data_IF_674734507626
#
_entry.id   IF_674734507626
#
_cell.length_a   1.000
_cell.length_b   1.000
_cell.length_c   1.000
_cell.angle_alpha   90.00
_cell.angle_beta   90.00
_cell.angle_gamma   90.00
#
_symmetry.space_group_name_H-M   'P 1'
#
loop_
_entity.id
_entity.type
_entity.pdbx_description
1 polymer ?
#
# COMPACT_ATOMS: atom_id res chain seq x y z
N UNK A 1 -51.41 -21.26 -75.50
CA UNK A 1 -50.92 -22.89 -75.61
C UNK A 1 -50.90 -23.44 -73.67
N UNK A 2 -51.34 -24.38 -74.00
CA UNK A 2 -51.19 -25.19 -72.19
C UNK A 2 -49.27 -25.21 -72.10
N UNK A 3 -48.97 -24.54 -70.56
CA UNK A 3 -47.95 -24.94 -70.05
C UNK A 3 -48.44 -26.31 -69.24
N UNK A 4 -47.70 -27.36 -69.84
CA UNK A 4 -47.71 -28.74 -69.27
C UNK A 4 -46.86 -28.71 -67.92
N UNK A 5 -45.38 -28.72 -68.22
CA UNK A 5 -44.31 -29.45 -66.95
C UNK A 5 -43.75 -27.70 -67.15
N UNK A 6 -42.53 -27.69 -66.31
CA UNK A 6 -41.77 -27.00 -65.87
C UNK A 6 -40.02 -26.13 -67.31
N UNK A 7 -40.29 -27.50 -67.82
CA UNK A 7 -39.28 -26.91 -68.85
C UNK A 7 -40.12 -26.39 -69.55
N UNK A 8 -40.94 -27.23 -70.29
CA UNK A 8 -42.19 -25.98 -71.27
C UNK A 8 -42.45 -24.50 -70.34
N UNK A 9 -42.56 -24.12 -69.34
CA UNK A 9 -42.56 -22.71 -68.89
C UNK A 9 -41.11 -22.10 -69.26
N UNK A 10 -39.94 -22.55 -68.39
CA UNK A 10 -38.55 -22.17 -68.74
C UNK A 10 -38.27 -21.84 -70.29
N UNK A 11 -38.57 -22.93 -71.40
CA UNK A 11 -38.54 -22.73 -72.86
C UNK A 11 -39.21 -21.27 -73.06
N UNK A 12 -40.60 -21.41 -72.54
CA UNK A 12 -41.43 -20.33 -72.82
C UNK A 12 -41.00 -18.60 -72.23
N UNK A 13 -40.43 -18.37 -70.97
CA UNK A 13 -39.46 -17.82 -70.18
C UNK A 13 -38.44 -16.89 -71.03
N UNK A 14 -37.88 -18.25 -71.74
CA UNK A 14 -36.46 -17.79 -72.44
C UNK A 14 -37.06 -17.05 -73.97
N UNK A 15 -38.36 -17.58 -74.73
CA UNK A 15 -38.79 -16.86 -75.64
C UNK A 15 -39.25 -15.55 -75.39
N UNK A 16 -39.84 -15.41 -74.41
CA UNK A 16 -40.62 -13.92 -74.26
C UNK A 16 -39.77 -13.11 -72.82
N UNK A 17 -39.10 -12.63 -73.15
CA UNK A 17 -38.17 -11.81 -71.98
C UNK A 17 -38.82 -10.73 -70.48
N UNK A 18 -40.26 -10.24 -71.53
CA UNK A 18 -41.04 -9.11 -70.64
C UNK A 18 -41.91 -10.52 -69.80
N UNK A 19 -42.21 -11.94 -70.27
CA UNK A 19 -43.06 -12.70 -68.99
C UNK A 19 -42.11 -13.13 -68.17
N UNK A 20 -40.80 -13.19 -68.10
CA UNK A 20 -39.49 -13.66 -67.43
C UNK A 20 -39.39 -12.31 -66.45
N UNK A 21 -39.24 -11.13 -66.57
CA UNK A 21 -38.90 -10.00 -66.13
C UNK A 21 -40.60 -9.70 -65.43
N UNK A 22 -41.80 -9.95 -65.72
CA UNK A 22 -42.80 -9.56 -64.74
C UNK A 22 -43.00 -11.22 -63.57
N UNK A 23 -42.79 -12.21 -64.13
CA UNK A 23 -42.40 -13.44 -63.24
C UNK A 23 -41.71 -13.07 -61.84
N UNK A 24 -40.18 -12.76 -62.72
CA UNK A 24 -39.19 -11.91 -61.68
C UNK A 24 -39.45 -11.26 -60.87
N UNK A 25 -40.45 -9.91 -61.17
CA UNK A 25 -40.87 -8.70 -60.37
C UNK A 25 -41.74 -9.63 -59.56
N UNK A 26 -42.88 -10.71 -59.45
CA UNK A 26 -43.91 -10.88 -58.24
C UNK A 26 -43.00 -11.89 -57.71
N UNK A 27 -42.06 -12.75 -58.18
CA UNK A 27 -41.43 -14.40 -57.13
C UNK A 27 -40.16 -13.34 -56.47
N UNK A 28 -39.53 -12.53 -57.17
CA UNK A 28 -38.05 -12.51 -56.99
C UNK A 28 -38.47 -10.46 -56.32
N UNK A 29 -39.02 -10.50 -55.74
CA UNK A 29 -39.20 -9.05 -54.47
C UNK A 29 -37.70 -8.32 -54.84
N UNK A 30 -37.69 -7.12 -54.68
CA UNK A 30 -36.33 -6.02 -55.28
C UNK A 30 -35.83 -6.77 -54.17
N UNK A 31 -36.37 -6.37 -52.58
CA UNK A 31 -35.62 -6.81 -51.40
C UNK A 31 -35.13 -8.19 -51.24
N UNK A 32 -35.48 -9.56 -51.75
CA UNK A 32 -34.86 -10.17 -51.97
C UNK A 32 -33.52 -10.57 -53.25
N UNK A 33 -33.36 -9.82 -54.27
CA UNK A 33 -32.48 -9.46 -54.82
C UNK A 33 -31.17 -8.97 -54.39
N UNK A 34 -31.56 -7.89 -53.52
CA UNK A 34 -30.54 -6.95 -52.23
C UNK A 34 -30.01 -8.04 -51.47
N UNK A 35 -30.67 -8.96 -50.91
CA UNK A 35 -30.03 -9.76 -50.06
C UNK A 35 -28.66 -9.92 -50.44
N UNK A 36 -28.18 -10.66 -51.28
CA UNK A 36 -26.60 -10.87 -51.60
C UNK A 36 -25.56 -10.00 -51.44
N UNK A 37 -26.08 -8.57 -51.48
CA UNK A 37 -25.24 -7.10 -51.44
C UNK A 37 -25.37 -6.74 -49.93
N UNK A 38 -27.01 -7.31 -49.10
CA UNK A 38 -26.40 -6.55 -47.62
C UNK A 38 -25.78 -7.49 -46.66
N UNK A 39 -25.87 -8.98 -46.57
CA UNK A 39 -25.08 -10.32 -46.59
C UNK A 39 -23.36 -9.66 -46.72
N UNK A 40 -23.25 -9.62 -48.40
CA UNK A 40 -21.74 -8.63 -48.37
C UNK A 40 -21.18 -7.67 -47.56
N UNK A 41 -22.04 -6.62 -46.93
CA UNK A 41 -22.03 -5.81 -46.67
C UNK A 41 -21.67 -5.80 -45.05
N UNK A 42 -22.44 -6.98 -44.69
CA UNK A 42 -22.40 -7.22 -43.12
C UNK A 42 -21.13 -8.03 -43.18
N UNK A 43 -20.97 -9.19 -43.91
CA UNK A 43 -19.76 -9.61 -43.80
C UNK A 43 -18.37 -8.62 -43.85
N UNK A 44 -18.13 -7.77 -44.27
CA UNK A 44 -17.38 -6.70 -44.71
C UNK A 44 -17.17 -6.21 -43.21
N UNK A 45 -18.80 -5.45 -42.58
CA UNK A 45 -19.08 -4.67 -41.43
C UNK A 45 -18.45 -5.38 -39.95
N UNK A 46 -18.65 -7.07 -40.34
CA UNK A 46 -18.27 -8.02 -39.20
C UNK A 46 -16.68 -7.82 -39.24
N UNK A 47 -15.87 -8.40 -40.54
CA UNK A 47 -14.69 -8.57 -40.59
C UNK A 47 -14.18 -6.92 -39.67
N UNK A 48 -14.53 -5.93 -40.35
CA UNK A 48 -13.74 -4.88 -39.80
C UNK A 48 -13.68 -4.21 -38.65
N UNK A 49 -15.18 -5.32 -37.54
CA UNK A 49 -15.31 -5.78 -35.94
C UNK A 49 -13.88 -6.22 -35.69
N UNK A 50 -14.04 -7.54 -36.04
CA UNK A 50 -13.33 -8.10 -35.76
C UNK A 50 -11.91 -7.77 -35.75
N UNK A 51 -11.07 -7.29 -36.64
CA UNK A 51 -10.25 -6.47 -36.74
C UNK A 51 -9.97 -5.36 -35.19
N UNK A 52 -10.99 -4.30 -35.36
CA UNK A 52 -10.81 -3.66 -33.88
C UNK A 52 -10.97 -4.63 -33.06
N UNK A 53 -12.06 -5.71 -32.29
CA UNK A 53 -11.67 -6.27 -31.38
C UNK A 53 -9.87 -7.02 -31.23
N UNK A 54 -9.46 -7.59 -32.22
CA UNK A 54 -8.02 -7.77 -32.28
C UNK A 54 -6.98 -6.72 -31.61
N UNK A 55 -7.45 -5.58 -32.36
CA UNK A 55 -6.68 -4.24 -31.73
C UNK A 55 -6.87 -4.04 -30.64
N UNK A 56 -8.15 -4.25 -29.88
CA UNK A 56 -8.71 -3.60 -28.22
C UNK A 56 -7.95 -4.64 -27.80
N UNK A 57 -7.74 -6.02 -27.74
CA UNK A 57 -7.62 -7.22 -27.05
C UNK A 57 -5.85 -6.97 -26.79
N UNK A 58 -5.27 -6.51 -27.95
CA UNK A 58 -3.58 -6.20 -27.77
C UNK A 58 -3.44 -4.93 -26.95
N UNK A 59 -4.17 -3.86 -27.09
CA UNK A 59 -4.26 -3.18 -26.07
C UNK A 59 -4.39 -2.92 -24.69
N UNK A 60 -5.40 -4.07 -23.97
CA UNK A 60 -5.67 -4.60 -22.94
C UNK A 60 -4.73 -5.45 -22.21
N UNK A 61 -3.74 -6.21 -23.25
CA UNK A 61 -3.13 -7.13 -22.96
C UNK A 61 -1.59 -6.09 -22.22
N UNK A 62 -1.37 -5.26 -23.36
CA UNK A 62 -0.95 -4.03 -22.71
C UNK A 62 -0.64 -3.31 -21.81
N UNK A 63 -1.67 -2.58 -21.55
CA UNK A 63 -2.09 -1.72 -20.24
C UNK A 63 -2.37 -2.77 -19.31
N UNK A 64 -2.55 -4.34 -19.09
CA UNK A 64 -2.34 -5.00 -17.98
C UNK A 64 -0.84 -5.52 -17.50
N UNK A 65 -0.18 -5.75 -18.55
CA UNK A 65 1.24 -5.56 -18.53
C UNK A 65 1.85 -4.33 -17.91
N UNK A 66 1.50 -3.17 -18.18
CA UNK A 66 2.10 -1.93 -17.86
C UNK A 66 1.51 -1.73 -16.30
N UNK A 67 -0.04 -2.49 -15.82
CA UNK A 67 -0.27 -2.12 -14.61
C UNK A 67 0.47 -2.82 -13.79
N UNK A 68 0.94 -4.23 -13.85
CA UNK A 68 1.47 -5.25 -13.52
C UNK A 68 3.03 -4.37 -13.02
N UNK A 69 3.73 -4.16 -13.86
CA UNK A 69 4.87 -3.53 -13.73
C UNK A 69 4.84 -2.07 -12.74
N UNK A 70 3.81 -1.21 -13.03
CA UNK A 70 3.51 -0.50 -11.65
C UNK A 70 3.31 -0.92 -10.32
N UNK A 71 2.38 -1.91 -10.31
CA UNK A 71 2.52 -2.53 -9.22
C UNK A 71 3.65 -2.92 -8.03
N UNK A 72 4.69 -3.59 -8.92
CA UNK A 72 6.02 -3.82 -8.37
C UNK A 72 6.63 -3.06 -8.19
N UNK A 73 6.77 -1.88 -8.69
CA UNK A 73 6.92 -0.18 -8.16
C UNK A 73 6.51 0.38 -7.17
N UNK A 74 5.52 0.33 -7.00
CA UNK A 74 4.37 0.57 -6.01
C UNK A 74 5.12 -0.45 -4.85
N UNK A 75 5.19 -1.69 -4.55
CA UNK A 75 5.08 -2.04 -3.64
C UNK A 75 6.94 -2.39 -3.15
N UNK A 76 7.81 -1.75 -4.17
CA UNK A 76 9.22 -1.29 -3.68
C UNK A 76 9.24 -0.15 -3.07
N UNK A 77 8.17 0.71 -3.46
CA UNK A 77 8.58 2.20 -2.79
C UNK A 77 7.74 1.65 -1.76
N UNK A 78 6.49 1.46 -1.27
CA UNK A 78 6.16 0.74 0.07
C UNK A 78 7.32 0.33 1.05
N UNK A 79 8.12 -0.77 0.47
CA UNK A 79 9.42 -1.43 1.22
C UNK A 79 9.96 -0.33 1.89
N UNK A 80 10.50 0.55 0.58
CA UNK A 80 11.41 1.56 0.85
C UNK A 80 11.08 2.57 1.93
N UNK A 81 9.64 3.66 1.81
CA UNK A 81 8.97 3.61 2.65
C UNK A 81 9.01 3.30 4.31
N UNK A 82 8.66 2.08 4.19
CA UNK A 82 9.03 1.21 5.82
C UNK A 82 9.89 1.15 6.48
N UNK A 83 11.17 1.27 5.61
CA UNK A 83 12.40 1.47 5.93
C UNK A 83 12.94 2.88 6.80
N UNK A 84 12.60 3.86 5.55
CA UNK A 84 12.50 5.10 6.43
C UNK A 84 11.86 5.63 7.65
N UNK A 85 10.84 5.15 7.32
CA UNK A 85 9.91 5.59 8.73
C UNK A 85 10.66 4.46 10.30
N UNK A 86 11.16 3.55 9.80
CA UNK A 86 11.35 2.93 10.74
C UNK A 86 13.28 3.16 11.26
N UNK A 87 13.93 3.95 10.52
CA UNK A 87 14.78 4.84 10.39
C UNK A 87 14.17 6.03 10.96
N UNK A 88 13.50 7.15 10.90
CA UNK A 88 13.25 7.92 11.49
C UNK A 88 12.85 8.03 12.74
N UNK A 89 12.01 6.58 13.41
CA UNK A 89 11.89 6.28 14.35
C UNK A 89 12.83 6.05 15.75
N UNK A 90 14.20 5.27 14.83
CA UNK A 90 15.40 4.61 15.63
C UNK A 90 15.97 6.17 16.03
N UNK A 91 15.83 7.15 15.17
CA UNK A 91 16.30 8.37 15.23
C UNK A 91 15.64 9.54 16.65
N UNK A 92 14.54 9.15 15.95
CA UNK A 92 13.54 10.42 16.85
C UNK A 92 13.80 9.56 18.61
N UNK A 93 13.68 8.38 18.84
CA UNK A 93 14.34 7.59 19.75
C UNK A 93 15.08 8.02 20.60
N UNK A 94 16.43 7.80 19.91
CA UNK A 94 17.83 8.66 20.38
C UNK A 94 17.82 10.19 20.60
N UNK A 95 16.82 10.54 19.87
CA UNK A 95 16.66 12.19 20.62
C UNK A 95 16.02 12.25 22.03
N UNK A 96 15.21 11.53 21.92
CA UNK A 96 14.40 11.57 23.28
C UNK A 96 15.28 11.25 24.34
N UNK A 97 15.72 9.87 24.26
CA UNK A 97 16.77 9.60 25.12
C UNK A 97 17.98 10.90 25.77
N UNK A 98 18.36 11.59 24.68
CA UNK A 98 19.62 12.51 24.03
C UNK A 98 19.07 13.91 25.13
N UNK A 99 17.60 14.07 24.93
CA UNK A 99 16.52 15.34 25.44
C UNK A 99 16.56 15.27 27.01
N UNK A 100 16.16 13.94 27.37
CA UNK A 100 16.05 13.45 28.76
C UNK A 100 17.40 13.61 29.83
N UNK A 101 18.54 12.89 29.21
CA UNK A 101 19.89 13.00 29.65
C UNK A 101 19.85 14.36 29.64
N UNK A 102 20.12 15.78 28.84
CA UNK A 102 20.02 16.98 29.20
C UNK A 102 19.06 17.61 29.80
N UNK A 103 17.56 17.66 29.51
CA UNK A 103 16.77 18.27 30.46
C UNK A 103 16.52 17.56 31.72
N UNK A 104 17.39 16.22 32.64
CA UNK A 104 17.28 16.03 33.75
C UNK A 104 17.78 16.85 34.39
N UNK A 105 18.68 17.63 34.56
CA UNK A 105 19.62 18.88 35.30
C UNK A 105 18.22 19.70 35.55
N UNK A 106 17.38 20.11 34.51
CA UNK A 106 15.51 21.18 34.67
C UNK A 106 15.18 20.34 35.31
N UNK A 107 14.59 18.95 35.19
CA UNK A 107 13.74 18.25 36.40
C UNK A 107 13.74 18.18 37.61
N UNK A 108 15.23 17.90 37.91
CA UNK A 108 15.64 17.47 39.20
C UNK A 108 16.54 18.56 40.21
N UNK A 109 16.40 19.87 39.56
CA UNK A 109 17.30 21.46 40.09
C UNK A 109 16.57 22.11 41.48
N UNK A 110 15.06 21.56 41.39
CA UNK A 110 14.41 21.92 42.88
C UNK A 110 15.02 21.12 43.80
N UNK A 111 14.86 19.54 43.50
CA UNK A 111 15.38 18.61 44.42
C UNK A 111 16.92 18.10 45.24
N UNK A 112 17.73 18.41 44.26
CA UNK A 112 18.81 18.20 44.19
C UNK A 112 19.69 19.33 43.36
N UNK A 113 20.81 19.26 44.20
CA UNK A 113 22.17 20.52 43.42
C UNK A 113 23.18 19.34 43.55
N UNK A 114 24.27 20.46 42.69
CA UNK A 114 25.48 19.36 42.21
C UNK A 114 25.34 18.08 40.92
N UNK A 115 23.73 18.14 40.20
CA UNK A 115 23.38 16.75 39.81
C UNK A 115 24.55 16.46 38.74
N UNK A 116 24.77 14.99 38.66
CA UNK A 116 25.57 14.22 37.91
C UNK A 116 24.61 13.46 37.32
N UNK A 117 24.67 13.07 36.06
CA UNK A 117 24.23 11.72 35.61
C UNK A 117 25.20 11.14 35.84
N UNK A 118 25.78 9.90 36.02
CA UNK A 118 26.29 8.30 36.37
C UNK A 118 26.53 7.89 35.04
N UNK A 119 28.11 7.26 34.44
CA UNK A 119 28.35 6.82 33.33
C UNK A 119 27.67 5.16 34.08
N UNK A 120 27.48 4.55 32.89
CA UNK A 120 27.21 2.69 33.13
C UNK A 120 28.61 2.35 33.86
N UNK A 121 29.65 2.76 33.56
CA UNK A 121 31.22 2.33 34.43
C UNK A 121 30.94 3.03 35.76
N UNK A 122 30.88 3.77 36.22
CA UNK A 122 30.74 4.52 37.46
C UNK A 122 29.76 3.44 38.30
N UNK A 123 28.20 3.50 37.67
CA UNK A 123 27.42 2.39 38.21
C UNK A 123 27.82 1.30 38.52
N UNK A 124 28.69 0.87 37.50
CA UNK A 124 28.88 -0.77 37.74
C UNK A 124 29.97 -0.81 39.11
N UNK A 125 31.14 0.06 39.37
CA UNK A 125 32.11 -0.01 40.27
C UNK A 125 31.51 0.47 41.60
N UNK A 126 30.24 0.98 41.73
CA UNK A 126 29.72 1.71 42.93
C UNK A 126 28.85 0.42 43.30
N UNK A 127 28.38 -0.86 42.54
CA UNK A 127 27.54 -2.06 42.67
C UNK A 127 28.38 -2.89 43.34
N UNK A 128 30.11 -3.04 42.31
CA UNK A 128 31.00 -4.10 43.28
C UNK A 128 31.36 -4.10 44.17
N UNK A 129 31.24 -2.50 44.33
CA UNK A 129 31.59 -1.53 46.46
C UNK A 129 30.38 -2.37 46.53
N UNK A 130 29.35 -2.26 46.61
CA UNK A 130 28.19 -2.74 47.11
C UNK A 130 27.35 -3.85 47.15
N UNK A 131 29.12 -5.51 47.05
CA UNK A 131 28.30 -6.47 47.08
C UNK A 131 28.15 -7.40 47.70
N UNK A 132 28.53 -6.71 49.11
CA UNK A 132 28.03 -7.27 50.21
C UNK A 132 26.45 -6.87 50.95
N UNK A 133 26.17 -5.43 50.09
CA UNK A 133 25.19 -4.47 50.44
C UNK A 133 23.71 -5.05 49.99
N UNK A 134 24.15 -5.38 48.75
CA UNK A 134 22.81 -5.65 47.39
C UNK A 134 23.18 -7.19 47.16
N UNK A 135 21.37 -7.76 47.07
CA UNK A 135 21.41 -8.99 46.24
C UNK A 135 21.43 -8.88 44.70
N UNK A 136 22.22 -10.07 43.93
CA UNK A 136 22.22 -9.98 42.69
C UNK A 136 20.85 -9.57 42.06
N UNK A 137 19.46 -10.03 42.57
CA UNK A 137 18.37 -9.04 42.14
C UNK A 137 18.40 -7.80 42.27
N UNK A 138 18.68 -6.88 43.38
CA UNK A 138 18.52 -5.32 43.20
C UNK A 138 19.73 -5.05 42.34
N UNK A 139 20.93 -5.28 42.50
CA UNK A 139 22.11 -5.27 41.35
C UNK A 139 21.21 -5.31 40.06
N UNK A 140 20.67 -6.12 39.65
CA UNK A 140 19.89 -6.19 37.89
C UNK A 140 18.93 -5.18 38.26
N UNK A 141 18.45 -4.88 38.52
CA UNK A 141 17.24 -3.68 38.82
C UNK A 141 17.92 -2.70 38.58
N UNK A 142 19.15 -2.50 38.86
CA UNK A 142 19.72 -0.84 39.05
C UNK A 142 20.35 -1.04 37.77
N UNK A 143 20.67 -2.11 37.44
CA UNK A 143 21.63 -2.38 35.66
C UNK A 143 20.28 -2.16 34.62
N UNK A 144 19.14 -2.15 34.98
CA UNK A 144 17.90 -2.11 33.61
C UNK A 144 17.49 -0.75 34.09
N UNK A 145 17.72 0.10 34.90
CA UNK A 145 17.32 1.59 34.89
C UNK A 145 17.93 2.72 33.50
N UNK A 146 17.17 3.38 32.71
CA UNK A 146 17.36 3.91 31.96
C UNK A 146 17.99 5.11 32.13
N UNK A 147 18.38 5.44 33.45
CA UNK A 147 19.20 6.53 34.29
C UNK A 147 19.23 6.57 35.49
N UNK A 148 20.75 7.30 35.58
CA UNK A 148 21.25 7.20 37.10
C UNK A 148 21.58 8.46 37.49
N UNK A 149 20.87 9.31 38.59
CA UNK A 149 21.55 10.53 39.07
C UNK A 149 22.20 10.61 40.31
N UNK A 150 23.38 11.14 40.78
CA UNK A 150 24.38 11.71 41.75
C UNK A 150 23.81 13.27 42.16
N UNK A 151 23.74 13.58 43.35
CA UNK A 151 23.33 14.81 43.54
C UNK A 151 23.21 14.82 45.13
N UNK A 152 23.12 16.33 45.57
CA UNK A 152 23.08 16.49 47.09
C UNK A 152 21.62 17.12 47.28
N UNK A 153 20.96 16.37 48.31
CA UNK A 153 19.35 16.92 48.42
C UNK A 153 19.41 18.31 49.11
N UNK A 154 18.73 19.08 48.98
CA UNK A 154 18.65 20.43 49.49
C UNK A 154 18.40 20.25 50.93
N UNK A 155 17.64 19.43 51.46
CA UNK A 155 17.65 19.65 52.80
C UNK A 155 18.19 19.29 53.97
N UNK A 156 19.19 18.76 53.93
CA UNK A 156 20.38 17.91 54.65
C UNK A 156 21.55 17.85 53.64
N UNK A 157 21.98 18.08 52.57
CA UNK A 157 23.06 18.17 51.70
C UNK A 157 23.53 16.61 51.93
N UNK A 158 22.57 15.84 51.74
CA UNK A 158 23.43 14.18 52.04
C UNK A 158 23.29 13.89 50.71
N UNK A 159 24.11 12.85 49.94
CA UNK A 159 24.78 12.88 49.10
C UNK A 159 23.17 11.48 48.41
N UNK A 160 22.48 11.20 47.40
CA UNK A 160 21.47 10.94 46.94
C UNK A 160 21.84 10.29 45.48
N UNK A 161 21.41 9.47 45.17
CA UNK A 161 20.96 8.94 43.84
C UNK A 161 19.49 8.55 43.46
N UNK A 162 19.11 8.86 42.08
CA UNK A 162 18.07 8.62 41.78
C UNK A 162 18.05 7.49 40.56
N UNK A 163 16.84 6.74 40.35
CA UNK A 163 17.07 5.87 39.12
C UNK A 163 16.08 6.27 38.73
N UNK A 164 16.04 6.21 37.69
CA UNK A 164 14.64 7.05 36.20
C UNK A 164 14.37 5.99 35.23
N UNK A 165 13.08 5.44 35.12
CA UNK A 165 13.08 4.61 34.20
C UNK A 165 12.12 5.37 32.90
N UNK A 166 12.76 5.96 31.39
CA UNK A 166 12.41 6.93 30.55
C UNK A 166 11.37 6.40 29.61
N UNK A 167 9.70 6.29 30.05
CA UNK A 167 9.46 5.59 28.63
C UNK A 167 8.85 6.65 27.85
N UNK A 168 8.70 6.13 26.16
CA UNK A 168 8.31 6.69 25.37
C UNK A 168 6.58 7.38 25.20
N UNK A 169 6.27 6.97 26.56
CA UNK A 169 4.77 7.62 26.26
C UNK A 169 4.54 8.23 27.56
N UNK A 170 5.35 9.62 27.65
CA UNK A 170 4.85 10.67 28.29
C UNK A 170 3.87 11.57 27.09
N UNK A 171 2.57 11.17 26.63
CA UNK A 171 1.96 12.30 25.63
C UNK A 171 1.04 12.58 27.02
N UNK A 172 0.68 13.74 27.03
CA UNK A 172 -0.44 14.24 27.73
C UNK A 172 -1.95 13.45 27.97
N UNK A 173 -1.71 12.29 27.36
CA UNK A 173 -3.31 11.34 27.81
C UNK A 173 -2.97 10.54 29.25
N UNK A 174 -1.76 10.53 29.90
CA UNK A 174 -1.42 9.18 30.35
C UNK A 174 -1.43 9.67 32.15
N UNK A 175 -2.35 11.40 31.97
CA UNK A 175 -2.27 12.02 33.42
C UNK A 175 -3.82 11.43 34.29
N UNK A 176 -4.56 10.62 33.25
CA UNK A 176 -5.90 11.01 33.17
C UNK A 176 -6.39 9.21 34.37
N UNK A 177 -5.70 8.41 34.53
CA UNK A 177 -5.55 7.25 35.37
C UNK A 177 -4.73 6.83 36.64
N UNK A 178 -3.98 8.30 37.07
CA UNK A 178 -3.14 8.24 38.66
C UNK A 178 -4.25 8.88 39.18
N UNK A 179 -5.46 9.35 39.12
CA UNK A 179 -6.26 9.74 40.03
C UNK A 179 -7.97 9.19 40.23
N UNK A 180 -8.27 7.82 40.21
CA UNK A 180 -8.90 7.16 40.75
C UNK A 180 -8.14 5.97 41.76
#
# INVERSE_FOLDING_TARGET
MAIQDIDDLIKQLRQHPEWRDALRREIFTDELLALPQIVRELAEAQKRTEVRLESLTARVEELAEAQRQTLIQVSKLAAAQGRTEDRVGSIDGRLLERDYFDRAYAYFDDTLRKIRVLSWSEVADLLDQAEERISRKERKQVMEADLILRGRRLADKAETYLLGEVSVGIGLEDVHRAAQ
#
